data_IF_590169682459
#
_entry.id   IF_590169682459
#
_cell.length_a   1.000
_cell.length_b   1.000
_cell.length_c   1.000
_cell.angle_alpha   90.00
_cell.angle_beta   90.00
_cell.angle_gamma   90.00
#
_symmetry.space_group_name_H-M   'P 1'
#
loop_
_entity.id
_entity.type
_entity.pdbx_description
1 polymer ?
#
# COMPACT_ATOMS: atom_id res chain seq x y z
N UNK A 1 -12.40 39.84 -8.24
CA UNK A 1 -13.03 38.61 -7.60
C UNK A 1 -13.25 37.98 -7.85
N UNK A 2 -12.93 36.60 -8.24
CA UNK A 2 -13.65 35.37 -8.86
C UNK A 2 -14.02 34.07 -7.82
N UNK A 3 -14.94 33.85 -6.73
CA UNK A 3 -15.36 33.10 -6.03
C UNK A 3 -14.75 31.65 -6.75
N UNK A 4 -13.95 30.42 -6.27
CA UNK A 4 -13.53 28.92 -6.38
C UNK A 4 -14.94 28.59 -6.25
N UNK A 5 -15.66 28.02 -6.70
CA UNK A 5 -16.78 26.99 -6.00
C UNK A 5 -15.89 25.93 -5.39
N UNK A 6 -15.60 25.92 -4.14
CA UNK A 6 -15.39 24.20 -3.46
C UNK A 6 -16.29 23.72 -4.35
N UNK A 7 -15.94 22.29 -4.35
CA UNK A 7 -16.48 20.72 -3.84
C UNK A 7 -16.45 20.57 -2.77
N UNK A 8 -17.87 20.61 -2.28
CA UNK A 8 -18.34 20.40 -0.71
C UNK A 8 -17.26 18.85 -0.65
N UNK A 9 -15.71 19.17 0.13
CA UNK A 9 -14.89 17.75 -0.32
C UNK A 9 -13.70 18.52 -0.76
N UNK A 10 -13.28 19.06 -0.88
CA UNK A 10 -12.16 19.73 -1.44
C UNK A 10 -11.35 20.57 -0.58
N UNK A 11 -11.01 20.04 0.81
CA UNK A 11 -10.01 20.80 1.73
C UNK A 11 -8.58 21.18 1.24
N UNK A 12 -8.80 22.39 0.52
CA UNK A 12 -7.40 22.63 0.54
C UNK A 12 -6.51 23.42 1.30
N UNK A 13 -5.27 22.09 1.50
CA UNK A 13 -4.41 22.16 2.76
C UNK A 13 -3.06 23.10 2.21
N UNK A 14 -3.37 24.40 2.95
CA UNK A 14 -1.76 24.66 2.36
C UNK A 14 -0.34 24.31 3.26
N UNK A 15 -0.14 23.84 2.61
CA UNK A 15 1.81 23.09 2.82
C UNK A 15 1.72 22.95 1.48
N UNK A 16 2.50 24.26 1.06
CA UNK A 16 2.70 24.73 -0.50
C UNK A 16 4.75 24.10 -0.66
N UNK A 17 5.27 23.22 -0.88
CA UNK A 17 6.47 22.55 -0.96
C UNK A 17 7.50 23.51 -1.50
N UNK A 18 7.40 24.37 -1.93
CA UNK A 18 8.17 25.65 -2.65
C UNK A 18 8.20 26.95 -1.84
N UNK A 19 6.86 27.31 -1.46
CA UNK A 19 6.80 28.33 -0.53
C UNK A 19 7.89 28.35 0.73
N UNK A 20 7.25 26.99 1.49
CA UNK A 20 7.63 26.85 2.65
C UNK A 20 9.11 25.85 2.47
N UNK A 21 10.20 26.39 2.32
CA UNK A 21 11.85 26.24 2.24
C UNK A 21 12.13 25.85 3.69
N UNK A 22 11.58 26.56 4.81
CA UNK A 22 12.14 25.95 6.07
C UNK A 22 11.93 24.80 6.63
N UNK A 23 11.05 23.84 5.79
CA UNK A 23 10.95 22.21 5.88
C UNK A 23 11.98 21.29 6.20
N UNK A 24 12.83 21.90 5.24
CA UNK A 24 14.23 21.25 5.24
C UNK A 24 14.97 21.66 6.33
N UNK A 25 14.92 22.15 6.83
CA UNK A 25 15.62 22.56 8.00
C UNK A 25 15.97 21.14 8.81
N UNK A 26 17.38 21.02 9.58
CA UNK A 26 17.22 19.48 10.37
C UNK A 26 16.49 19.60 11.31
N UNK A 27 16.02 18.47 12.35
CA UNK A 27 15.04 18.32 13.15
C UNK A 27 13.62 18.75 12.99
N UNK A 28 13.19 19.37 11.80
CA UNK A 28 12.23 19.99 11.57
C UNK A 28 11.35 18.47 11.18
N UNK A 29 11.64 17.90 10.53
CA UNK A 29 11.10 16.62 10.06
C UNK A 29 10.66 15.56 11.33
N UNK A 30 12.06 15.36 11.80
CA UNK A 30 12.13 14.21 12.90
C UNK A 30 11.09 15.27 14.29
N UNK A 31 10.65 16.56 14.31
CA UNK A 31 9.72 16.82 15.51
C UNK A 31 8.13 16.29 14.13
N UNK A 32 8.04 17.04 13.26
CA UNK A 32 6.61 16.48 12.97
C UNK A 32 6.67 14.94 13.11
N UNK A 33 7.38 14.17 12.45
CA UNK A 33 7.12 13.00 12.76
C UNK A 33 7.12 12.05 14.13
N UNK A 34 7.64 12.49 15.13
CA UNK A 34 7.33 12.54 16.23
C UNK A 34 5.96 12.63 16.98
N UNK A 35 5.30 14.18 16.66
CA UNK A 35 4.02 14.54 16.61
C UNK A 35 2.94 13.38 16.06
N UNK A 36 3.58 13.53 15.03
CA UNK A 36 2.60 12.34 14.47
C UNK A 36 2.40 10.33 14.98
N UNK A 37 3.44 10.02 15.50
CA UNK A 37 3.37 8.80 16.32
C UNK A 37 2.78 8.85 17.36
N UNK A 38 3.06 10.12 18.01
CA UNK A 38 2.12 10.53 19.31
C UNK A 38 0.50 10.52 19.40
N UNK A 39 -0.11 10.88 18.34
CA UNK A 39 -1.34 11.02 17.85
C UNK A 39 -1.96 9.52 17.29
N UNK A 40 -0.81 9.05 16.37
CA UNK A 40 -1.19 7.72 15.88
C UNK A 40 -1.47 6.47 17.27
N UNK A 41 -0.54 7.15 17.96
CA UNK A 41 -0.83 6.02 19.09
C UNK A 41 -1.87 6.19 19.76
N UNK A 42 -2.26 7.37 20.04
CA UNK A 42 -3.58 7.80 20.94
C UNK A 42 -4.88 7.48 19.97
N UNK A 43 -5.12 7.45 18.93
CA UNK A 43 -5.84 7.20 17.96
C UNK A 43 -5.81 6.45 16.94
N UNK A 44 -5.90 5.28 16.80
CA UNK A 44 -5.82 4.00 16.13
C UNK A 44 -6.63 4.48 14.54
N UNK A 45 -5.69 4.29 13.70
CA UNK A 45 -5.88 4.58 12.17
C UNK A 45 -7.08 3.48 11.93
N UNK A 46 -8.76 4.24 11.89
CA UNK A 46 -9.87 3.01 11.37
C UNK A 46 -9.74 3.48 10.04
N UNK A 47 -9.86 4.20 9.06
CA UNK A 47 -9.81 4.44 7.36
C UNK A 47 -8.59 3.80 6.65
N UNK A 48 -8.80 2.53 6.69
CA UNK A 48 -8.33 2.03 5.09
C UNK A 48 -8.11 2.34 4.35
N UNK A 49 -7.28 2.70 3.94
CA UNK A 49 -6.60 3.62 2.39
C UNK A 49 -7.00 2.84 1.60
N UNK A 50 -6.91 1.17 1.09
CA UNK A 50 -7.52 0.10 0.26
C UNK A 50 -9.46 -0.20 -0.01
N UNK A 51 -9.67 0.48 1.15
CA UNK A 51 -11.20 0.14 1.17
C UNK A 51 -12.20 0.61 0.11
N UNK A 52 -11.63 1.91 -0.50
CA UNK A 52 -12.19 2.34 -1.84
C UNK A 52 -11.50 1.58 -2.91
N UNK A 53 -10.40 0.65 -3.14
CA UNK A 53 -10.34 -0.22 -4.21
C UNK A 53 -10.93 -1.38 -3.65
N UNK A 54 -10.86 -2.09 -5.17
CA UNK A 54 -11.77 -3.43 -5.26
C UNK A 54 -10.29 -4.46 -5.07
N UNK A 55 -10.81 -5.35 -3.83
CA UNK A 55 -9.82 -6.43 -3.62
C UNK A 55 -8.98 -7.09 -4.98
N UNK A 56 -8.05 -6.64 -4.49
CA UNK A 56 -6.91 -7.14 -5.92
C UNK A 56 -6.71 -8.62 -5.76
N UNK A 57 -7.42 -8.82 -7.12
CA UNK A 57 -7.32 -10.15 -7.50
C UNK A 57 -5.95 -11.43 -7.81
N UNK A 58 -5.23 -11.37 -6.79
CA UNK A 58 -3.80 -12.48 -7.04
C UNK A 58 -4.06 -13.49 -8.07
N UNK A 59 -5.03 -13.87 -8.25
CA UNK A 59 -5.32 -14.89 -9.13
C UNK A 59 -4.80 -14.43 -10.40
N UNK A 60 -5.08 -13.36 -10.94
CA UNK A 60 -4.59 -12.79 -12.33
C UNK A 60 -2.90 -13.02 -12.64
N UNK A 61 -2.01 -12.77 -11.30
CA UNK A 61 -0.59 -13.04 -10.84
C UNK A 61 -0.15 -14.74 -10.87
N UNK A 62 -1.12 -15.42 -11.05
CA UNK A 62 -1.30 -17.63 -10.93
C UNK A 62 -0.03 -17.45 -12.11
N UNK A 63 0.93 -18.48 -11.79
CA UNK A 63 1.35 -19.45 -12.55
C UNK A 63 0.13 -20.50 -13.58
N UNK A 64 0.78 -20.86 -14.60
CA UNK A 64 -0.44 -21.62 -15.00
C UNK A 64 -0.61 -23.13 -14.25
N UNK A 65 -2.12 -23.71 -14.17
CA UNK A 65 -2.38 -24.07 -13.33
C UNK A 65 -1.69 -25.39 -12.94
N UNK A 66 -0.48 -25.75 -14.32
CA UNK A 66 0.90 -27.08 -13.67
C UNK A 66 1.66 -26.63 -12.84
N UNK A 67 1.90 -25.87 -12.53
CA UNK A 67 2.90 -25.18 -11.67
C UNK A 67 2.49 -24.50 -9.98
N UNK A 68 0.66 -23.89 -10.31
CA UNK A 68 0.24 -23.75 -8.70
C UNK A 68 0.33 -24.85 -7.68
N UNK A 69 0.59 -25.83 -8.16
CA UNK A 69 0.35 -26.44 -6.35
C UNK A 69 1.71 -26.57 -6.25
N UNK A 70 3.02 -26.59 -7.00
CA UNK A 70 4.45 -26.03 -6.86
C UNK A 70 4.90 -24.61 -5.84
N UNK A 71 4.48 -23.92 -6.32
CA UNK A 71 4.31 -22.42 -5.71
C UNK A 71 3.70 -22.58 -4.84
N UNK A 72 2.35 -22.62 -4.74
CA UNK A 72 1.47 -22.97 -3.24
C UNK A 72 2.05 -23.89 -2.39
N UNK A 73 2.77 -24.95 -2.62
CA UNK A 73 3.06 -26.08 -1.02
C UNK A 73 4.20 -25.89 -1.38
N UNK A 74 5.06 -24.90 -1.82
CA UNK A 74 6.93 -25.05 -1.81
C UNK A 74 7.65 -26.09 -2.75
N UNK A 75 6.97 -26.91 -3.11
CA UNK A 75 7.46 -28.26 -3.64
C UNK A 75 8.62 -27.85 -4.96
N UNK A 76 9.93 -28.46 -4.87
CA UNK A 76 10.48 -29.05 -5.70
C UNK A 76 9.74 -29.16 -7.09
N UNK A 77 9.90 -28.14 -8.42
CA UNK A 77 9.66 -28.57 -10.18
C UNK A 77 9.62 -29.88 -9.87
N UNK A 78 11.33 -30.51 -9.86
CA UNK A 78 11.86 -31.60 -10.39
C UNK A 78 10.90 -32.28 -9.21
N UNK A 79 10.32 -32.81 -8.35
CA UNK A 79 9.66 -33.34 -7.52
C UNK A 79 8.17 -33.55 -7.99
N UNK A 80 7.40 -32.48 -8.34
CA UNK A 80 5.97 -32.61 -8.75
C UNK A 80 6.40 -33.01 -10.45
N UNK A 81 7.61 -32.86 -11.15
CA UNK A 81 7.47 -33.75 -12.32
C UNK A 81 7.47 -35.44 -12.15
N UNK A 82 8.67 -35.80 -11.07
CA UNK A 82 8.53 -37.15 -10.68
C UNK A 82 7.60 -37.63 -10.24
N UNK A 83 6.61 -37.57 -9.49
CA UNK A 83 5.43 -37.81 -8.64
C UNK A 83 4.51 -37.98 -10.02
N UNK A 84 4.31 -37.39 -10.52
CA UNK A 84 3.38 -37.28 -11.80
C UNK A 84 3.51 -38.85 -12.97
N UNK A 85 5.00 -38.41 -13.69
CA UNK A 85 5.14 -39.87 -14.29
C UNK A 85 5.43 -41.31 -13.48
N UNK A 86 5.19 -41.36 -12.32
CA UNK A 86 4.58 -42.11 -11.92
C UNK A 86 3.73 -42.55 -11.25
N UNK A 87 2.71 -41.78 -11.52
CA UNK A 87 0.82 -41.89 -11.68
C UNK A 87 0.08 -42.31 -12.80
N UNK A 88 1.40 -42.01 -13.90
CA UNK A 88 0.50 -42.43 -15.21
C UNK A 88 0.86 -44.28 -15.57
#
# INVERSE_FOLDING_TARGET
MAGTGLVAGEVVVDALPYFDQGYEAPGVREAAAALVEEETRRYRPTKNYLSYLTAPDYSAFEVSVRLQPCVRTRIPVDLYFGLRVLAT
#
